data_IF_686515990386
#
_entry.id   IF_686515990386
#
_cell.length_a   1.000
_cell.length_b   1.000
_cell.length_c   1.000
_cell.angle_alpha   90.00
_cell.angle_beta   90.00
_cell.angle_gamma   90.00
#
_symmetry.space_group_name_H-M   'P 1'
#
loop_
_entity.id
_entity.type
_entity.pdbx_description
1 polymer ?
#
# COMPACT_ATOMS: atom_id res chain seq x y z
N UNK A 1 1.64 17.09 -4.46
CA UNK A 1 0.54 16.98 -5.49
C UNK A 1 -0.90 17.07 -5.10
N UNK A 2 -0.90 15.78 -4.38
CA UNK A 2 -2.31 15.20 -3.42
C UNK A 2 -3.29 16.90 -3.21
N UNK A 3 -2.88 17.43 -2.38
CA UNK A 3 -3.71 18.98 -1.70
C UNK A 3 -3.59 19.50 -2.66
N UNK A 4 -3.49 19.70 -4.38
CA UNK A 4 -3.78 20.39 -5.50
C UNK A 4 -5.20 20.41 -5.89
N UNK A 5 -4.98 18.92 -5.86
CA UNK A 5 -6.10 18.49 -6.19
C UNK A 5 -7.39 18.21 -5.10
N UNK A 6 -6.64 18.59 -3.45
CA UNK A 6 -7.94 17.97 -2.89
C UNK A 6 -8.91 18.96 -2.66
N UNK A 7 -10.05 18.60 -2.48
CA UNK A 7 -11.13 18.89 -2.02
C UNK A 7 -11.03 20.26 -1.13
N UNK A 8 -11.61 21.77 -1.48
CA UNK A 8 -11.79 22.28 -0.53
C UNK A 8 -13.11 22.18 0.83
N UNK A 9 -13.58 22.01 0.57
CA UNK A 9 -14.79 21.42 1.42
C UNK A 9 -14.44 20.19 2.12
N UNK A 10 -13.00 19.57 2.39
CA UNK A 10 -12.43 18.74 3.02
C UNK A 10 -11.59 19.00 3.85
N UNK A 11 -11.19 18.04 5.21
CA UNK A 11 -10.18 18.31 5.89
C UNK A 11 -9.29 17.04 5.61
N UNK A 12 -7.54 17.21 5.37
CA UNK A 12 -6.40 16.39 5.16
C UNK A 12 -5.55 16.53 5.91
N UNK A 13 -6.13 15.42 7.31
CA UNK A 13 -5.06 14.89 8.16
C UNK A 13 -3.78 13.85 8.03
N UNK A 14 -3.27 15.09 7.45
CA UNK A 14 -1.91 14.04 6.78
C UNK A 14 -1.18 13.43 7.91
N UNK A 15 -0.60 12.09 8.70
CA UNK A 15 0.06 11.78 9.26
C UNK A 15 1.43 10.63 9.00
N UNK A 16 2.95 11.49 9.30
CA UNK A 16 3.95 10.92 8.09
C UNK A 16 4.11 9.74 9.43
N UNK A 17 4.34 8.69 9.29
CA UNK A 17 5.03 7.71 9.98
C UNK A 17 6.54 7.79 9.23
N UNK A 18 7.21 8.24 10.91
CA UNK A 18 8.47 8.63 10.41
C UNK A 18 9.65 7.87 11.67
N UNK A 19 11.15 7.94 11.38
CA UNK A 19 12.24 7.30 12.19
C UNK A 19 13.17 8.27 12.82
N UNK A 20 13.40 8.95 11.61
CA UNK A 20 14.80 10.13 11.76
C UNK A 20 14.50 11.69 10.75
N UNK A 21 13.67 11.98 10.23
CA UNK A 21 13.55 12.82 9.90
C UNK A 21 13.70 14.44 10.29
N UNK A 22 14.41 14.71 10.45
CA UNK A 22 15.35 16.19 11.31
C UNK A 22 14.45 16.96 11.12
N UNK A 23 14.19 17.93 12.28
CA UNK A 23 13.72 18.92 13.19
C UNK A 23 13.55 19.99 11.53
N UNK A 24 14.35 20.40 10.89
CA UNK A 24 14.39 20.93 10.19
C UNK A 24 13.20 20.56 8.87
N UNK A 25 13.64 19.40 8.68
CA UNK A 25 12.49 18.70 7.32
C UNK A 25 11.11 18.66 8.01
N UNK A 26 10.95 18.32 9.44
CA UNK A 26 9.72 18.63 10.05
C UNK A 26 9.14 19.86 10.03
N UNK A 27 9.76 20.83 10.25
CA UNK A 27 9.46 22.29 9.77
C UNK A 27 8.75 22.85 8.41
N UNK A 28 9.54 22.42 7.28
CA UNK A 28 9.43 22.75 6.12
C UNK A 28 8.57 21.99 5.16
N UNK A 29 8.01 21.18 5.82
CA UNK A 29 6.77 19.64 5.56
C UNK A 29 5.27 20.58 6.23
N UNK A 30 5.57 21.40 7.20
CA UNK A 30 4.95 22.02 8.39
C UNK A 30 4.53 23.32 7.13
N UNK A 31 5.19 24.00 6.92
CA UNK A 31 5.06 25.16 6.73
C UNK A 31 4.66 25.13 5.36
N UNK A 32 5.21 24.18 4.49
CA UNK A 32 4.29 23.81 2.71
C UNK A 32 2.91 23.70 3.22
N UNK A 33 2.52 22.75 4.00
CA UNK A 33 1.15 22.24 4.14
C UNK A 33 0.37 22.94 4.36
N UNK A 34 0.86 24.13 5.48
CA UNK A 34 -0.10 25.20 6.12
C UNK A 34 -0.59 26.14 4.86
N UNK A 35 -0.20 26.05 3.65
CA UNK A 35 0.02 27.25 2.21
C UNK A 35 -1.40 26.33 2.35
N UNK A 36 -2.30 25.32 2.35
CA UNK A 36 -3.19 24.96 1.72
C UNK A 36 -4.58 25.37 2.61
N UNK A 37 -4.11 25.11 4.01
CA UNK A 37 -5.47 26.00 4.78
C UNK A 37 -7.00 24.78 5.08
N UNK A 38 -6.84 23.93 4.00
CA UNK A 38 -7.29 22.48 4.59
C UNK A 38 -6.31 21.50 5.00
N UNK A 39 -5.45 21.03 5.15
CA UNK A 39 -4.50 20.30 5.59
C UNK A 39 -4.09 20.19 6.88
N UNK A 40 -3.68 19.41 7.66
CA UNK A 40 -2.66 19.04 8.90
C UNK A 40 -1.72 18.59 9.01
N UNK A 41 -0.90 18.40 9.26
CA UNK A 41 0.70 17.35 9.09
C UNK A 41 0.93 17.18 10.60
N UNK A 42 1.12 15.91 10.97
CA UNK A 42 1.63 14.98 11.84
C UNK A 42 2.29 14.36 12.02
N UNK A 43 3.56 13.99 12.82
CA UNK A 43 4.90 13.21 12.85
C UNK A 43 4.63 11.96 13.81
N UNK A 44 4.37 11.09 13.51
CA UNK A 44 4.11 9.77 14.31
C UNK A 44 6.15 9.19 14.40
N UNK A 45 6.50 9.07 15.36
CA UNK A 45 7.46 8.11 15.29
C UNK A 45 7.83 6.77 15.69
N UNK A 46 7.86 5.42 14.71
CA UNK A 46 7.52 4.30 14.82
C UNK A 46 8.95 3.52 15.56
N UNK A 47 9.80 4.12 16.27
CA UNK A 47 10.94 3.40 16.24
C UNK A 47 10.58 2.44 17.55
N UNK A 48 9.98 2.93 18.43
CA UNK A 48 9.33 2.13 19.38
C UNK A 48 8.61 0.74 18.94
N UNK A 49 7.98 1.08 18.06
CA UNK A 49 6.96 -0.26 17.60
C UNK A 49 7.86 -1.58 16.61
N UNK A 50 9.07 -0.82 16.24
CA UNK A 50 10.01 -2.13 15.27
C UNK A 50 11.35 -1.68 16.43
N UNK A 51 11.35 -1.73 17.51
CA UNK A 51 12.75 -1.61 18.33
C UNK A 51 12.37 -3.62 18.60
N UNK A 52 13.50 -3.79 18.45
CA UNK A 52 13.73 -5.85 18.50
C UNK A 52 13.04 -6.64 17.33
N UNK A 53 12.97 -5.94 16.46
CA UNK A 53 12.84 -6.30 14.90
C UNK A 53 13.53 -6.32 13.86
N UNK A 54 14.29 -7.21 13.61
CA UNK A 54 15.25 -7.57 12.40
C UNK A 54 14.56 -7.69 10.75
N UNK A 55 13.97 -6.34 10.56
CA UNK A 55 13.52 -5.92 9.37
C UNK A 55 14.58 -5.80 8.60
N UNK A 56 14.42 -6.83 7.27
CA UNK A 56 15.13 -6.65 5.99
C UNK A 56 14.12 -6.32 4.27
N UNK A 57 14.93 -6.22 3.78
CA UNK A 57 14.15 -6.31 2.52
C UNK A 57 14.74 -6.74 1.57
N UNK A 58 14.85 -7.62 0.24
CA UNK A 58 14.72 -8.57 -0.34
C UNK A 58 15.11 -7.50 -2.11
N UNK A 59 15.00 -6.34 -1.75
CA UNK A 59 15.25 -4.98 -3.28
C UNK A 59 16.09 -3.97 -2.74
N UNK A 60 17.11 -3.75 -3.30
CA UNK A 60 18.20 -2.67 -2.74
C UNK A 60 17.46 -1.04 -2.55
N UNK A 61 16.21 -1.40 -3.85
CA UNK A 61 15.66 -0.02 -4.02
C UNK A 61 14.40 0.31 -2.59
N UNK A 62 13.90 -0.60 -2.18
CA UNK A 62 12.79 -0.92 -0.85
C UNK A 62 13.84 -0.97 -0.02
N UNK A 63 13.13 0.40 1.00
CA UNK A 63 14.11 0.13 2.75
C UNK A 63 12.43 0.00 3.43
N UNK A 64 13.81 -0.26 4.64
CA UNK A 64 11.84 -1.32 6.21
C UNK A 64 11.21 0.06 6.03
N UNK A 65 11.36 1.31 5.50
CA UNK A 65 10.11 2.07 5.55
C UNK A 65 9.21 1.67 5.17
N UNK A 66 8.63 0.78 4.46
CA UNK A 66 8.11 -0.20 3.62
C UNK A 66 6.80 -0.89 4.57
N UNK A 67 8.28 -1.29 5.89
CA UNK A 67 7.19 -2.11 7.02
C UNK A 67 6.23 -1.20 8.01
N UNK A 68 6.64 0.42 8.04
CA UNK A 68 5.67 1.50 8.72
C UNK A 68 4.24 0.56 8.35
N UNK A 69 3.68 0.46 7.25
CA UNK A 69 2.31 0.19 6.97
C UNK A 69 1.20 -0.59 8.34
N UNK A 70 2.43 -1.22 8.44
CA UNK A 70 1.69 -2.65 9.64
C UNK A 70 1.37 -1.66 10.84
N UNK A 71 2.31 -0.99 11.52
CA UNK A 71 1.95 0.01 12.32
C UNK A 71 0.71 0.48 12.64
N UNK A 72 0.04 1.26 11.86
CA UNK A 72 -1.02 2.30 11.47
C UNK A 72 -1.84 2.21 12.36
N UNK A 73 -2.74 0.82 12.50
CA UNK A 73 -3.34 0.54 13.27
C UNK A 73 -2.93 0.50 14.60
N UNK A 74 -1.80 0.66 14.93
CA UNK A 74 -1.46 0.89 17.16
C UNK A 74 -1.33 2.37 17.33
N UNK A 75 -0.58 3.17 15.57
CA UNK A 75 -0.28 4.45 15.86
C UNK A 75 -2.02 5.10 16.01
N UNK A 76 -2.72 4.85 15.44
CA UNK A 76 -3.93 5.43 14.84
C UNK A 76 -5.40 4.43 15.92
N UNK A 77 -5.26 4.43 17.07
CA UNK A 77 -5.48 3.41 17.70
C UNK A 77 -7.59 4.12 17.47
N UNK A 78 -8.09 5.02 17.34
CA UNK A 78 -8.86 5.80 17.22
C UNK A 78 -9.78 6.20 16.26
N UNK A 79 -8.57 5.45 15.04
CA UNK A 79 -9.53 6.16 13.31
C UNK A 79 -10.18 4.35 13.54
N UNK A 80 -11.36 4.64 12.49
CA UNK A 80 -11.55 3.13 12.13
C UNK A 80 -10.86 2.98 10.78
N UNK A 81 -10.61 3.54 9.85
CA UNK A 81 -10.33 3.90 8.66
C UNK A 81 -9.18 4.84 8.30
N UNK A 82 -8.97 4.84 7.36
CA UNK A 82 -7.33 5.39 6.93
C UNK A 82 -6.67 5.03 5.48
N UNK A 83 -6.35 6.48 4.62
CA UNK A 83 -6.26 6.16 3.28
C UNK A 83 -4.44 6.03 3.54
N UNK A 84 -3.83 5.02 2.88
CA UNK A 84 -2.24 4.82 2.84
C UNK A 84 -1.44 5.23 1.87
N UNK A 85 -0.72 5.70 1.64
CA UNK A 85 0.02 6.88 0.29
C UNK A 85 1.26 6.05 0.39
N UNK A 86 2.03 5.61 -0.58
CA UNK A 86 3.53 5.64 -0.27
C UNK A 86 3.60 7.41 -1.01
N UNK A 87 5.12 7.48 -0.50
CA UNK A 87 5.46 9.28 -0.91
C UNK A 87 6.08 9.29 -2.15
N UNK A 88 6.49 8.33 -2.82
CA UNK A 88 7.36 8.58 -4.35
C UNK A 88 5.82 8.63 -5.42
N UNK A 89 4.99 9.17 -5.07
CA UNK A 89 3.73 9.22 -6.08
C UNK A 89 3.11 10.35 -6.50
N UNK A 90 2.78 10.52 -7.69
CA UNK A 90 1.93 11.90 -8.43
C UNK A 90 0.31 11.54 -7.67
N UNK A 91 -0.33 12.30 -7.50
CA UNK A 91 -1.82 12.38 -6.91
C UNK A 91 -2.35 13.32 -8.35
N UNK A 92 -3.19 13.06 -8.71
CA UNK A 92 -4.05 13.39 -9.69
C UNK A 92 -5.53 14.26 -9.53
N UNK A 93 -5.86 13.34 -8.70
CA UNK A 93 -7.49 13.83 -8.47
C UNK A 93 -7.60 13.82 -6.99
N UNK A 94 -9.07 14.12 -6.08
CA UNK A 94 -9.38 13.79 -4.64
C UNK A 94 -8.96 12.74 -4.31
N UNK A 95 -8.25 12.51 -3.68
CA UNK A 95 -8.22 11.35 -2.56
C UNK A 95 -9.11 11.12 -1.43
N UNK A 96 -10.14 12.17 -1.04
CA UNK A 96 -11.32 11.67 -0.33
C UNK A 96 -12.25 10.84 -1.18
N UNK A 97 -12.65 10.91 -2.62
CA UNK A 97 -12.97 10.02 -3.27
C UNK A 97 -12.74 8.55 -2.55
N UNK A 98 -11.19 8.16 -3.09
CA UNK A 98 -10.95 7.10 -2.64
C UNK A 98 -11.26 6.70 -1.08
N UNK A 99 -11.22 7.38 0.01
CA UNK A 99 -10.87 7.40 0.73
C UNK A 99 -12.84 7.18 1.74
N UNK A 100 -13.95 7.76 0.78
CA UNK A 100 -14.88 7.39 0.63
C UNK A 100 -15.62 6.02 0.18
N UNK A 101 -14.40 5.27 -0.78
CA UNK A 101 -15.05 4.09 -0.81
C UNK A 101 -15.37 3.33 0.34
N UNK A 102 -16.83 2.21 -0.16
CA UNK A 102 -17.41 1.60 0.95
C UNK A 102 -16.54 0.02 0.62
N UNK A 103 -15.82 0.23 1.67
CA UNK A 103 -14.89 -1.65 1.63
C UNK A 103 -15.50 -2.93 1.72
N UNK A 104 -17.82 -2.90 1.90
CA UNK A 104 -18.11 -3.74 1.93
C UNK A 104 -18.16 -4.91 3.49
N UNK A 105 -17.13 -4.33 4.44
CA UNK A 105 -16.84 -4.73 5.32
C UNK A 105 -15.36 -5.79 5.24
N UNK A 106 -14.53 -5.71 4.08
CA UNK A 106 -13.23 -6.18 4.00
C UNK A 106 -12.07 -5.20 4.70
N UNK A 107 -10.65 -5.90 5.22
CA UNK A 107 -9.90 -5.14 5.82
C UNK A 107 -9.09 -4.44 4.89
N UNK A 108 -8.95 -4.51 3.57
CA UNK A 108 -8.40 -4.10 2.44
C UNK A 108 -9.69 -3.22 1.13
N UNK A 109 -9.19 -1.77 0.91
CA UNK A 109 -9.13 -1.66 -0.36
C UNK A 109 -8.08 -1.48 -1.60
N UNK A 110 -7.61 -1.92 -2.38
CA UNK A 110 -6.45 -1.79 -2.96
C UNK A 110 -6.54 -2.35 -4.74
N UNK A 111 -5.93 -1.53 -5.77
CA UNK A 111 -5.78 -1.72 -6.62
C UNK A 111 -4.86 -3.09 -7.53
N UNK A 112 -5.30 -4.16 -8.20
CA UNK A 112 -4.84 -4.94 -8.52
C UNK A 112 -3.55 -4.47 -9.22
N UNK A 113 -2.68 -6.03 -8.74
CA UNK A 113 -1.40 -5.65 -9.45
C UNK A 113 -1.24 -6.42 -11.02
N UNK A 114 -1.51 -5.43 -11.70
CA UNK A 114 -1.54 -5.94 -13.35
C UNK A 114 0.11 -6.95 -13.89
N UNK A 115 0.97 -6.28 -13.29
CA UNK A 115 2.40 -6.88 -13.42
C UNK A 115 1.84 -7.91 -12.83
N UNK A 116 1.86 -8.16 -11.37
CA UNK A 116 2.08 -9.69 -10.95
C UNK A 116 1.08 -10.86 -11.76
N UNK A 117 -0.11 -10.08 -12.22
CA UNK A 117 -0.85 -10.85 -12.65
C UNK A 117 -0.35 -11.06 -14.35
N UNK A 118 0.00 -10.37 -14.78
CA UNK A 118 0.66 -10.57 -16.11
C UNK A 118 1.84 -11.66 -15.95
N UNK A 119 2.25 -12.10 -14.97
CA UNK A 119 3.85 -12.47 -15.01
C UNK A 119 3.29 -14.34 -14.47
N UNK A 120 1.98 -14.46 -13.37
CA UNK A 120 1.20 -15.50 -13.41
C UNK A 120 0.89 -16.21 -14.89
N UNK A 121 0.92 -15.38 -16.50
CA UNK A 121 0.41 -15.98 -17.31
C UNK A 121 1.72 -16.41 -17.90
N UNK A 122 2.83 -15.80 -17.86
CA UNK A 122 3.84 -16.05 -18.48
C UNK A 122 5.07 -17.04 -18.65
N UNK A 123 4.73 -17.76 -19.30
CA UNK A 123 5.37 -19.55 -19.76
C UNK A 123 7.29 -19.56 -18.72
N UNK A 124 7.79 -18.37 -18.24
CA UNK A 124 9.00 -18.60 -17.57
C UNK A 124 8.52 -17.31 -16.86
N UNK A 125 7.62 -17.36 -16.21
CA UNK A 125 7.10 -16.35 -15.48
C UNK A 125 7.37 -17.18 -13.50
N UNK A 126 7.95 -16.46 -13.12
CA UNK A 126 7.71 -16.70 -11.09
C UNK A 126 6.94 -16.45 -10.12
N UNK A 127 5.77 -15.77 -10.62
CA UNK A 127 4.94 -15.22 -9.77
C UNK A 127 3.72 -16.54 -9.91
N UNK A 128 3.44 -17.47 -10.31
CA UNK A 128 2.55 -18.66 -10.62
C UNK A 128 3.04 -19.39 -9.38
N UNK A 129 4.26 -20.24 -9.64
CA UNK A 129 4.65 -21.35 -8.55
C UNK A 129 4.70 -20.38 -6.96
N UNK A 130 5.28 -19.11 -7.37
CA UNK A 130 5.70 -17.96 -5.88
C UNK A 130 4.32 -18.42 -5.24
N UNK A 131 3.03 -17.39 -6.05
CA UNK A 131 1.88 -17.40 -5.38
C UNK A 131 1.14 -18.75 -4.16
N UNK A 132 1.55 -19.82 -5.11
CA UNK A 132 1.04 -20.77 -4.90
C UNK A 132 2.00 -21.77 -4.23
N UNK A 133 3.44 -21.81 -3.47
CA UNK A 133 4.34 -22.52 -2.93
C UNK A 133 4.72 -21.28 -1.64
N UNK A 134 4.83 -20.26 -1.84
CA UNK A 134 5.15 -19.56 -0.99
C UNK A 134 4.28 -18.65 -0.05
N UNK A 135 3.26 -17.71 -0.96
CA UNK A 135 2.41 -17.27 -0.27
C UNK A 135 1.19 -17.88 -0.39
N UNK A 136 0.57 -19.48 -0.33
CA UNK A 136 -0.23 -20.26 -0.67
C UNK A 136 -1.86 -19.63 -1.17
N UNK A 137 -1.44 -18.61 -1.84
CA UNK A 137 -3.01 -18.15 -2.29
C UNK A 137 -3.75 -19.22 -3.08
N UNK A 138 -5.13 -18.64 -2.48
CA UNK A 138 -5.91 -19.66 -3.32
C UNK A 138 -6.45 -18.93 -4.86
N UNK A 139 -6.78 -17.20 -4.65
CA UNK A 139 -7.26 -16.63 -5.25
C UNK A 139 -5.88 -15.76 -5.86
N UNK A 140 -4.40 -16.19 -6.84
CA UNK A 140 -3.65 -15.13 -7.01
C UNK A 140 -3.55 -14.52 -7.94
N UNK A 141 -4.80 -14.20 -9.20
CA UNK A 141 -5.63 -13.29 -9.46
C UNK A 141 -5.99 -12.13 -8.86
N UNK A 142 -6.19 -12.17 -7.46
CA UNK A 142 -6.92 -11.14 -6.73
C UNK A 142 -5.49 -10.68 -5.89
N UNK A 143 -4.05 -10.55 -6.44
CA UNK A 143 -3.14 -10.13 -5.93
C UNK A 143 -3.40 -8.55 -6.06
N UNK A 144 -2.73 -7.44 -5.35
CA UNK A 144 -2.83 -6.14 -5.22
C UNK A 144 -1.43 -5.28 -5.26
N UNK A 145 -1.13 -4.09 -5.44
CA UNK A 145 -0.46 -3.37 -5.32
C UNK A 145 -0.44 -2.91 -3.58
N UNK A 146 0.44 -2.49 -3.01
CA UNK A 146 0.38 -1.76 -1.52
C UNK A 146 0.74 -0.80 -1.32
N UNK A 147 1.03 0.42 -2.81
CA UNK A 147 1.22 1.25 -2.84
C UNK A 147 -0.05 2.63 -2.46
N UNK A 148 -1.15 2.53 -2.64
CA UNK A 148 -2.39 2.83 -2.24
C UNK A 148 -3.69 1.44 -1.63
N UNK A 149 -3.81 2.42 -0.18
CA UNK A 149 -4.53 1.03 -0.06
C UNK A 149 -5.57 1.87 0.94
N UNK A 150 -6.73 1.69 1.05
CA UNK A 150 -8.00 2.21 1.80
C UNK A 150 -7.73 1.07 3.17
N UNK A 151 -7.38 1.56 3.93
CA UNK A 151 -7.69 0.40 5.22
C UNK A 151 -8.40 0.50 6.08
N UNK A 152 -9.13 -0.50 6.37
CA UNK A 152 -10.33 -0.51 7.52
C UNK A 152 -9.66 -0.89 9.20
N UNK A 153 -9.17 -0.72 9.40
CA UNK A 153 -8.22 -0.45 10.75
C UNK A 153 -8.71 -1.18 12.18
N UNK A 154 -10.61 -1.36 12.04
CA UNK A 154 -10.84 -2.16 13.25
C UNK A 154 -10.80 -3.68 12.33
N UNK A 155 -10.76 -3.89 11.11
CA UNK A 155 -10.59 -5.59 10.52
C UNK A 155 -9.23 -6.09 10.72
N UNK A 156 -8.02 -4.68 10.34
CA UNK A 156 -6.97 -4.90 10.53
C UNK A 156 -6.30 -5.58 11.74
N UNK A 157 -6.82 -5.28 13.00
CA UNK A 157 -6.71 -4.88 14.12
C UNK A 157 -7.82 -6.86 14.74
N UNK A 158 -8.42 -7.04 13.82
CA UNK A 158 -8.63 -8.83 13.83
C UNK A 158 -8.21 -9.68 13.27
N UNK A 159 -7.23 -9.53 12.04
CA UNK A 159 -6.29 -10.03 11.48
C UNK A 159 -5.28 -10.72 12.76
N UNK A 160 -4.43 -9.59 12.60
CA UNK A 160 -3.31 -9.02 13.55
C UNK A 160 -2.87 -8.11 14.35
N UNK A 161 -2.07 -8.39 15.29
CA UNK A 161 -1.57 -7.25 16.24
C UNK A 161 -0.36 -6.95 15.71
N UNK A 162 0.38 -5.34 15.53
CA UNK A 162 1.61 -5.57 15.36
C UNK A 162 2.75 -6.00 15.35
N UNK A 163 2.72 -6.48 16.43
CA UNK A 163 3.91 -7.55 16.50
C UNK A 163 3.81 -8.63 15.60
N UNK A 164 2.51 -9.38 15.42
CA UNK A 164 2.56 -10.48 14.33
C UNK A 164 2.79 -10.14 13.31
N UNK A 165 2.50 -8.85 12.70
CA UNK A 165 2.80 -8.04 11.53
C UNK A 165 4.07 -8.41 11.15
N UNK A 166 5.20 -7.94 12.03
CA UNK A 166 6.60 -7.63 12.55
C UNK A 166 7.27 -8.92 12.56
N UNK A 167 6.52 -9.95 13.29
CA UNK A 167 6.92 -11.24 13.36
C UNK A 167 6.92 -12.12 11.63
N UNK A 168 5.84 -11.63 10.81
CA UNK A 168 6.18 -12.34 9.48
C UNK A 168 6.87 -11.68 8.67
N UNK A 169 6.83 -10.07 8.85
CA UNK A 169 8.09 -9.51 8.15
C UNK A 169 9.52 -9.57 8.33
N UNK A 170 9.83 -10.29 9.65
CA UNK A 170 11.51 -10.90 9.27
C UNK A 170 11.32 -12.35 8.93
N UNK A 171 10.27 -13.25 8.35
CA UNK A 171 10.11 -14.11 7.97
C UNK A 171 10.96 -14.35 6.58
N UNK A 172 12.16 -14.89 5.73
CA UNK A 172 12.56 -14.92 4.47
C UNK A 172 11.23 -15.33 3.52
N UNK A 173 12.05 -15.55 2.44
CA UNK A 173 11.35 -15.72 0.80
C UNK A 173 10.31 -15.13 0.39
N UNK A 174 9.74 -13.33 1.07
CA UNK A 174 8.79 -12.47 0.97
C UNK A 174 10.02 -11.85 -0.49
N UNK A 175 9.19 -11.95 -1.82
CA UNK A 175 10.35 -10.94 -2.94
C UNK A 175 9.17 -9.70 -2.95
N UNK A 176 8.32 -9.43 -2.77
CA UNK A 176 7.79 -8.35 -2.43
C UNK A 176 7.96 -7.23 -1.67
N UNK A 177 8.14 -8.25 0.07
CA UNK A 177 8.02 -8.30 1.06
C UNK A 177 6.84 -7.75 2.06
N UNK A 178 6.24 -6.30 2.23
CA UNK A 178 4.89 -6.16 2.71
C UNK A 178 3.58 -6.22 2.32
N UNK A 179 3.74 -6.22 0.38
CA UNK A 179 3.24 -6.22 -0.34
C UNK A 179 2.27 -7.73 -0.62
N UNK A 180 3.63 -8.48 -0.33
CA UNK A 180 3.33 -10.18 -0.11
C UNK A 180 2.27 -10.39 0.89
N UNK A 181 2.83 -9.94 2.03
CA UNK A 181 2.61 -9.95 3.63
C UNK A 181 0.71 -10.24 3.79
N UNK A 182 0.57 -8.86 2.97
CA UNK A 182 -0.51 -8.10 3.05
C UNK A 182 -1.24 -9.15 1.90
N UNK A 183 -1.23 -9.17 0.92
CA UNK A 183 -1.80 -10.31 0.26
C UNK A 183 -1.96 -11.56 0.49
N UNK A 184 -0.71 -12.37 1.33
CA UNK A 184 -1.41 -13.58 2.00
C UNK A 184 -2.28 -13.59 3.21
N UNK A 185 -2.51 -12.51 4.00
CA UNK A 185 -2.70 -12.14 5.18
C UNK A 185 -4.10 -11.70 5.35
N UNK A 186 -4.49 -10.77 3.89
CA UNK A 186 -5.64 -10.39 3.89
C UNK A 186 -6.36 -10.57 2.51
N UNK A 187 -5.98 -12.07 1.87
CA UNK A 187 -7.07 -12.90 0.66
C UNK A 187 -8.06 -13.24 1.29
N UNK A 188 -9.17 -12.83 0.38
CA UNK A 188 -10.18 -12.87 1.15
C UNK A 188 -11.57 -11.79 1.53
N UNK A 189 -10.59 -10.74 1.83
CA UNK A 189 -10.97 -9.19 2.43
C UNK A 189 -10.61 -8.27 2.26
N UNK A 190 -10.06 -8.26 0.67
CA UNK A 190 -10.20 -7.32 -0.32
C UNK A 190 -11.06 -6.93 -0.89
N UNK A 191 -11.36 -5.38 -1.36
CA UNK A 191 -12.30 -4.77 -2.20
C UNK A 191 -11.01 -4.17 -3.39
N UNK A 192 -11.69 -4.47 -4.59
CA UNK A 192 -10.47 -4.42 -5.98
C UNK A 192 -10.90 -2.48 -5.97
N UNK A 193 -9.98 -2.04 -5.97
CA UNK A 193 -10.56 -0.56 -6.66
C UNK A 193 -9.93 -0.27 -7.74
N UNK A 194 -10.32 0.69 -8.81
CA UNK A 194 -10.19 0.97 -10.18
C UNK A 194 -8.67 1.17 -10.61
N UNK A 195 -8.24 1.06 -11.68
CA UNK A 195 -7.08 0.71 -11.82
C UNK A 195 -6.20 2.25 -11.77
N UNK A 196 -6.79 3.32 -12.03
CA UNK A 196 -6.42 4.80 -12.20
C UNK A 196 -6.06 5.37 -10.87
N UNK A 197 -6.32 4.54 -9.67
CA UNK A 197 -5.83 4.63 -8.31
C UNK A 197 -4.34 4.49 -7.96
N UNK A 198 -4.19 3.74 -8.52
CA UNK A 198 -2.98 3.35 -8.71
C UNK A 198 -2.13 2.58 -9.83
N UNK A 199 -1.54 3.57 -10.77
CA UNK A 199 -1.40 3.61 -12.18
C UNK A 199 0.52 3.08 -12.27
N UNK A 200 0.79 2.03 -12.53
CA UNK A 200 2.36 1.91 -12.78
C UNK A 200 3.22 2.60 -13.41
N UNK A 201 4.07 2.92 -13.33
CA UNK A 201 4.94 3.48 -14.17
C UNK A 201 5.35 2.64 -15.07
N UNK A 202 5.52 2.53 -16.43
CA UNK A 202 5.68 1.80 -17.37
C UNK A 202 7.44 1.74 -17.54
N UNK A 203 7.95 1.26 -16.43
CA UNK A 203 9.29 1.07 -16.26
C UNK A 203 9.84 0.22 -17.55
N UNK A 204 10.46 -0.13 -18.20
CA UNK A 204 11.27 -1.20 -18.97
C UNK A 204 10.30 -1.68 -19.71
N UNK A 205 9.27 -1.16 -20.58
CA UNK A 205 8.21 -1.74 -21.00
C UNK A 205 7.34 -2.90 -20.75
N UNK A 206 7.45 -2.80 -19.43
CA UNK A 206 6.59 -3.64 -18.65
C UNK A 206 5.15 -4.02 -19.10
N UNK A 207 3.97 -2.67 -19.58
CA UNK A 207 3.12 -2.69 -19.58
C UNK A 207 2.71 -3.70 -20.66
N UNK A 208 3.72 -3.76 -21.85
CA UNK A 208 3.32 -4.73 -23.04
C UNK A 208 4.18 -5.98 -23.33
N UNK A 209 5.07 -5.71 -22.25
CA UNK A 209 6.48 -7.28 -21.93
C UNK A 209 5.80 -8.09 -20.53
N UNK A 210 4.91 -7.93 -20.27
CA UNK A 210 4.21 -8.63 -18.42
C UNK A 210 3.06 -8.50 -18.71
N UNK A 211 2.22 -7.11 -18.54
CA UNK A 211 0.81 -6.81 -18.32
C UNK A 211 -0.05 -7.12 -19.21
N UNK A 212 0.38 -7.52 -20.54
CA UNK A 212 -0.56 -7.72 -21.43
C UNK A 212 -1.13 -9.18 -21.35
N UNK A 213 0.13 -9.97 -20.49
CA UNK A 213 -0.16 -11.55 -20.42
C UNK A 213 -1.22 -11.82 -19.13
N UNK A 214 -2.09 -10.73 -18.86
CA UNK A 214 -3.03 -10.47 -17.38
C UNK A 214 -4.23 -11.16 -18.01
N UNK A 215 -5.03 -11.37 -17.91
CA UNK A 215 -6.24 -11.94 -18.74
C UNK A 215 -7.17 -10.65 -19.08
N UNK A 216 -7.27 -11.26 -20.24
CA UNK A 216 -7.59 -9.86 -21.47
C UNK A 216 -8.65 -8.81 -21.13
N UNK A 217 -9.77 -8.73 -19.85
CA UNK A 217 -10.93 -7.83 -19.33
C UNK A 217 -10.18 -7.11 -18.31
N UNK A 218 -8.83 -7.68 -17.68
CA UNK A 218 -7.83 -7.11 -16.20
C UNK A 218 -7.09 -6.26 -17.24
N UNK A 219 -6.60 -6.79 -18.13
CA UNK A 219 -5.35 -5.73 -19.49
C UNK A 219 -6.15 -4.42 -19.66
N UNK A 220 -7.57 -5.08 -20.13
CA UNK A 220 -8.24 -3.82 -20.80
C UNK A 220 -8.69 -2.55 -19.99
N UNK A 221 -9.02 -3.38 -19.04
CA UNK A 221 -9.34 -2.24 -17.97
C UNK A 221 -8.51 -1.27 -17.20
N UNK A 222 -7.33 -1.98 -17.72
CA UNK A 222 -5.96 -1.46 -16.78
C UNK A 222 -5.75 -0.38 -18.05
N UNK A 223 -5.57 -0.07 -18.97
CA UNK A 223 -5.58 -0.24 -20.30
C UNK A 223 -6.39 1.44 -20.76
N UNK A 224 -8.14 1.49 -20.11
CA UNK A 224 -9.03 2.04 -20.24
C UNK A 224 -8.52 3.52 -19.53
#
# INVERSE_FOLDING_TARGET
>A
SMLRNASPERHYDVIVLERNISAENKQNITDFLAQFGNATVRFYDVSRAIDGFNLTTNNAHISIETYYRFIIQEALPFYKKVLYLDCDMVVNGDVAELYDTDLGGNAIGAVPDIDFIGNLNMKDGICAEYAKHRLHMKNPYGYFQAGVLVMNLEKMREIHSVREWLEIAQQPGFIYNDQDILNMECEGSVTHLPYEWNVMHDCDGRVHGVCDFAPAHMFQEYMD
#
